data_IF_729097480215
#
_entry.id   IF_729097480215
#
_cell.length_a   1.000
_cell.length_b   1.000
_cell.length_c   1.000
_cell.angle_alpha   90.00
_cell.angle_beta   90.00
_cell.angle_gamma   90.00
#
_symmetry.space_group_name_H-M   'P 1'
#
loop_
_entity.id
_entity.type
_entity.pdbx_description
1 polymer ?
#
# COMPACT_ATOMS: atom_id res chain seq x y z
N UNK A 1 -9.61 -7.99 13.68
CA UNK A 1 -8.58 -7.98 12.47
C UNK A 1 -9.24 -8.74 10.97
N UNK A 2 -9.68 -8.10 9.96
CA UNK A 2 -10.55 -8.75 8.61
C UNK A 2 -9.99 -9.86 8.63
N UNK A 3 -11.02 -11.14 8.25
CA UNK A 3 -10.61 -12.49 8.01
C UNK A 3 -10.09 -12.34 6.68
N UNK A 4 -9.04 -12.03 6.21
CA UNK A 4 -8.48 -11.80 4.65
C UNK A 4 -7.02 -11.42 4.70
N UNK A 5 -5.99 -11.78 4.24
CA UNK A 5 -4.76 -11.18 3.78
C UNK A 5 -5.12 -10.69 2.31
N UNK A 6 -5.46 -9.41 2.55
CA UNK A 6 -5.61 -8.36 1.65
C UNK A 6 -4.43 -7.14 1.74
N UNK A 7 -4.19 -7.04 0.38
CA UNK A 7 -3.38 -5.91 0.06
C UNK A 7 -3.71 -4.90 0.62
N UNK A 8 -3.59 -3.51 1.71
CA UNK A 8 -3.07 -2.41 1.42
C UNK A 8 -2.32 -1.40 0.85
N UNK A 9 -1.21 -1.84 0.81
CA UNK A 9 0.18 -1.40 0.06
C UNK A 9 1.08 -2.38 -0.12
N UNK A 10 1.79 -2.31 -1.25
CA UNK A 10 2.71 -2.91 -1.87
C UNK A 10 3.40 -1.81 -2.30
N UNK A 11 4.62 -1.31 -1.71
CA UNK A 11 5.78 -0.67 -2.33
C UNK A 11 6.52 -0.52 -1.54
N UNK A 12 8.19 0.12 -1.67
CA UNK A 12 9.26 0.41 -1.32
C UNK A 12 8.79 1.58 -0.10
N UNK A 13 9.62 1.19 0.74
CA UNK A 13 9.40 1.92 2.41
C UNK A 13 10.15 3.44 2.10
N UNK A 14 11.14 3.56 1.59
CA UNK A 14 12.13 4.91 0.99
C UNK A 14 12.60 4.68 2.64
N UNK A 15 13.63 6.07 2.60
CA UNK A 15 14.55 6.22 3.59
C UNK A 15 13.37 6.68 4.61
N UNK A 16 13.72 5.95 5.65
CA UNK A 16 12.94 6.82 6.98
C UNK A 16 11.23 6.59 6.85
N UNK A 17 10.98 5.41 6.15
CA UNK A 17 9.80 5.12 5.50
C UNK A 17 9.11 5.97 4.63
N UNK A 18 9.63 7.04 4.71
CA UNK A 18 8.82 8.23 3.87
C UNK A 18 8.03 8.06 2.87
N UNK A 19 8.04 6.96 1.67
CA UNK A 19 7.03 6.84 0.87
C UNK A 19 5.70 6.12 1.15
N UNK A 20 6.09 5.25 2.40
CA UNK A 20 4.83 4.46 3.03
C UNK A 20 4.10 6.00 3.53
N UNK A 21 4.85 6.62 4.41
CA UNK A 21 4.15 7.74 5.11
C UNK A 21 3.58 8.34 3.88
N UNK A 22 4.14 8.92 2.87
CA UNK A 22 3.43 9.93 1.51
C UNK A 22 2.64 9.18 1.33
N UNK A 23 2.04 7.72 0.59
CA UNK A 23 0.90 7.35 0.43
C UNK A 23 -0.07 7.40 1.51
N UNK A 24 -0.02 6.74 2.80
CA UNK A 24 -1.28 7.08 4.07
C UNK A 24 -1.71 8.60 3.99
N UNK A 25 -1.06 9.15 4.07
CA UNK A 25 -0.95 11.26 4.19
C UNK A 25 -1.83 11.85 3.18
N UNK A 26 -1.85 10.85 1.81
CA UNK A 26 -2.69 11.29 0.56
C UNK A 26 -3.83 11.02 0.58
N UNK A 27 -4.13 9.65 1.60
CA UNK A 27 -5.51 9.53 1.76
C UNK A 27 -6.30 10.10 2.42
N UNK A 28 -7.50 10.53 1.96
CA UNK A 28 -8.53 11.74 2.24
C UNK A 28 -8.76 11.19 3.77
N UNK A 29 -8.51 12.07 5.11
CA UNK A 29 -9.24 11.67 6.36
C UNK A 29 -8.17 10.84 7.45
N UNK A 30 -6.70 10.49 6.70
CA UNK A 30 -5.91 10.01 7.29
C UNK A 30 -4.87 11.11 8.02
N UNK A 31 -4.92 10.86 9.48
CA UNK A 31 -4.10 11.51 9.96
C UNK A 31 -2.57 11.85 10.08
N UNK A 32 -1.89 12.53 9.83
CA UNK A 32 -0.17 12.63 9.54
C UNK A 32 0.06 12.65 10.94
N UNK A 33 1.47 11.76 10.35
CA UNK A 33 2.44 10.88 11.29
C UNK A 33 2.73 12.03 11.91
N UNK A 34 3.28 11.99 13.46
CA UNK A 34 3.69 12.85 15.04
C UNK A 34 5.23 12.75 14.34
N UNK A 35 5.85 13.85 14.88
CA UNK A 35 7.44 13.66 14.52
C UNK A 35 7.91 12.69 15.35
N UNK A 36 9.02 11.78 15.42
CA UNK A 36 9.58 10.84 15.87
C UNK A 36 9.15 9.42 16.36
N UNK A 37 7.85 9.67 15.69
CA UNK A 37 6.79 8.32 15.67
C UNK A 37 7.52 7.27 14.79
N UNK A 38 7.12 5.96 15.39
CA UNK A 38 7.70 4.29 14.81
C UNK A 38 6.54 4.87 13.62
N UNK A 39 6.57 4.78 12.14
CA UNK A 39 5.88 4.74 10.77
C UNK A 39 5.34 3.52 11.08
N UNK A 40 5.83 2.00 11.19
CA UNK A 40 5.13 0.82 11.54
C UNK A 40 3.83 0.82 12.51
N UNK A 41 4.44 1.36 13.47
CA UNK A 41 3.16 1.90 14.68
C UNK A 41 2.20 2.83 14.51
N UNK A 42 2.31 3.84 13.86
CA UNK A 42 1.41 4.86 13.22
C UNK A 42 0.98 4.00 11.86
N UNK A 43 1.63 3.21 10.95
CA UNK A 43 0.76 2.52 9.86
C UNK A 43 -0.79 1.75 10.43
N UNK A 44 0.01 1.19 11.34
CA UNK A 44 -1.38 -0.15 12.16
C UNK A 44 -2.32 0.59 12.68
N UNK A 45 -2.25 1.88 13.13
CA UNK A 45 -3.03 2.77 14.02
C UNK A 45 -4.08 3.33 12.61
N UNK A 46 -3.51 3.89 12.15
CA UNK A 46 -4.01 4.55 10.77
C UNK A 46 -4.83 3.93 9.49
N UNK A 47 -4.75 2.31 9.48
CA UNK A 47 -5.49 1.37 9.08
C UNK A 47 -6.06 0.57 9.62
N UNK A 48 -6.56 0.72 11.08
CA UNK A 48 -7.28 -0.16 12.31
C UNK A 48 -8.65 -0.37 11.46
N UNK A 49 -8.99 -1.27 11.72
CA UNK A 49 -10.84 -1.49 11.24
C UNK A 49 -11.72 -0.82 12.01
N UNK A 50 -11.50 0.28 12.45
CA UNK A 50 -12.27 1.32 13.54
C UNK A 50 -11.87 2.46 12.79
N UNK A 51 -10.86 2.65 11.99
CA UNK A 51 -10.84 3.91 10.86
C UNK A 51 -11.53 3.54 10.03
N UNK A 52 -11.37 2.42 9.36
CA UNK A 52 -12.23 2.58 8.06
C UNK A 52 -13.87 2.71 8.75
N UNK A 53 -14.12 2.08 9.28
CA UNK A 53 -15.47 2.42 9.58
C UNK A 53 -15.72 3.51 9.97
N UNK A 54 -14.92 4.70 10.83
CA UNK A 54 -15.12 6.01 10.84
C UNK A 54 -14.84 6.83 9.91
N UNK A 55 -14.26 6.65 8.81
CA UNK A 55 -13.92 7.08 7.40
C UNK A 55 -14.59 6.71 6.55
N UNK A 56 -15.46 5.67 6.50
CA UNK A 56 -16.53 4.89 5.34
C UNK A 56 -15.47 4.18 4.19
N UNK A 57 -14.65 4.19 4.41
CA UNK A 57 -13.53 3.50 3.40
C UNK A 57 -13.21 2.03 3.76
N UNK A 58 -12.44 1.46 2.42
CA UNK A 58 -12.12 0.30 2.62
C UNK A 58 -10.44 0.30 1.56
N UNK A 59 -9.65 -0.22 2.93
CA UNK A 59 -7.89 0.47 2.17
C UNK A 59 -7.61 -0.56 1.24
N UNK A 60 -8.24 -1.73 1.15
CA UNK A 60 -7.55 -2.64 0.10
C UNK A 60 -8.48 -2.49 -1.40
N UNK A 61 -9.57 -1.69 -0.57
CA UNK A 61 -10.40 -1.31 -2.49
C UNK A 61 -9.27 0.13 -2.69
N UNK A 62 -9.04 1.16 -1.92
CA UNK A 62 -8.40 2.35 -2.51
C UNK A 62 -7.21 1.75 -2.87
N UNK A 63 -6.02 1.15 -1.85
CA UNK A 63 -4.96 0.22 -2.99
C UNK A 63 -5.40 -0.26 -4.57
N UNK A 64 -6.47 -0.85 -4.51
CA UNK A 64 -6.58 -1.48 -6.21
C UNK A 64 -7.23 -0.83 -7.05
N UNK A 65 -7.72 0.69 -6.55
CA UNK A 65 -7.87 1.92 -7.46
C UNK A 65 -6.45 2.67 -7.55
N UNK A 66 -5.63 2.47 -6.65
CA UNK A 66 -4.28 3.55 -6.75
C UNK A 66 -3.76 3.05 -8.36
N UNK A 67 -3.13 4.01 -8.58
CA UNK A 67 -1.82 3.92 -9.82
C UNK A 67 -0.61 2.97 -8.91
N UNK A 68 -0.37 3.40 -7.56
CA UNK A 68 0.59 2.10 -7.20
C UNK A 68 0.28 0.62 -7.49
N UNK A 69 -0.81 0.18 -6.96
CA UNK A 69 -1.58 -1.34 -7.60
C UNK A 69 -1.21 -1.60 -9.29
N UNK A 70 -1.72 -0.73 -10.21
CA UNK A 70 -2.03 -0.55 -11.38
C UNK A 70 -0.06 -0.92 -12.25
N UNK A 71 0.60 0.22 -11.57
CA UNK A 71 2.52 0.01 -11.84
C UNK A 71 2.97 -1.51 -11.50
N UNK A 72 2.50 -1.99 -10.29
CA UNK A 72 2.87 -3.19 -9.79
C UNK A 72 2.22 -3.95 -10.73
N UNK A 73 1.07 -4.35 -11.30
CA UNK A 73 0.55 -5.01 -11.90
C UNK A 73 1.01 -5.08 -13.36
N UNK A 74 1.34 -4.02 -13.95
CA UNK A 74 2.00 -4.28 -15.24
C UNK A 74 3.70 -4.63 -15.20
N UNK A 75 4.46 -4.04 -14.03
CA UNK A 75 5.55 -4.68 -13.29
C UNK A 75 5.57 -6.38 -13.71
N UNK A 76 4.64 -7.05 -12.75
CA UNK A 76 4.36 -8.37 -12.22
C UNK A 76 4.25 -8.89 -13.77
N UNK A 77 2.75 -8.39 -14.65
CA UNK A 77 3.31 -9.15 -15.85
C UNK A 77 3.99 -8.91 -16.85
N UNK A 78 4.61 -7.92 -16.77
CA UNK A 78 5.86 -7.89 -17.50
C UNK A 78 6.94 -8.51 -17.53
N UNK A 79 7.70 -8.33 -16.08
CA UNK A 79 8.35 -9.60 -15.99
C UNK A 79 7.74 -10.95 -15.91
N UNK A 80 6.65 -11.13 -15.47
CA UNK A 80 6.19 -12.37 -15.37
C UNK A 80 6.43 -13.17 -17.21
N UNK A 81 6.19 -12.30 -17.88
CA UNK A 81 5.74 -13.05 -19.76
C UNK A 81 7.60 -12.59 -20.00
N UNK A 82 8.16 -11.81 -19.71
CA UNK A 82 10.07 -12.01 -20.01
C UNK A 82 10.74 -13.23 -19.12
N UNK A 83 9.79 -13.95 -18.41
CA UNK A 83 10.64 -15.41 -17.87
C UNK A 83 10.41 -16.51 -19.41
N UNK A 84 9.25 -15.72 -20.00
CA UNK A 84 8.58 -17.45 -21.10
C UNK A 84 9.64 -17.06 -22.03
N UNK A 85 9.87 -15.80 -22.51
CA UNK A 85 10.72 -15.55 -23.80
C UNK A 85 12.22 -15.74 -23.78
N UNK A 86 13.22 -16.75 -22.81
CA UNK A 86 14.53 -16.17 -22.55
C UNK A 86 14.86 -17.68 -22.56
N UNK A 87 14.45 -18.58 -23.39
CA UNK A 87 14.87 -20.43 -23.25
C UNK A 87 14.49 -20.59 -24.87
N UNK A 88 14.73 -19.94 -25.53
CA UNK A 88 15.10 -20.20 -27.02
C UNK A 88 16.47 -19.75 -27.64
N UNK A 89 17.84 -20.36 -27.23
CA UNK A 89 18.83 -21.21 -27.83
C UNK A 89 18.89 -22.31 -27.90
#
# INVERSE_FOLDING_TARGET
>A
MKRGGQEIYVGPLGRYSCHLIKYFESLPGVSKIKEAYNPATWMLEVTAASQEMTLGVDFADLYKNSDLYKRNKALITELSTSCYKGSAF
#
